data_IF_038901879560
#
_entry.id   IF_038901879560
#
_cell.length_a   1.000
_cell.length_b   1.000
_cell.length_c   1.000
_cell.angle_alpha   90.00
_cell.angle_beta   90.00
_cell.angle_gamma   90.00
#
_symmetry.space_group_name_H-M   'P 1'
#
loop_
_entity.id
_entity.type
_entity.pdbx_description
1 polymer ?
#
# COMPACT_ATOMS: atom_id res chain seq x y z
N UNK A 1 21.29 3.08 -2.10
CA UNK A 1 20.91 2.03 -1.26
C UNK A 1 19.70 2.67 0.14
N UNK A 2 19.89 3.60 0.61
CA UNK A 2 18.48 3.82 1.38
C UNK A 2 17.21 4.47 0.81
N UNK A 3 16.90 4.16 -0.80
CA UNK A 3 15.85 4.64 -1.28
C UNK A 3 14.95 3.69 -1.71
N UNK A 4 15.05 2.37 -1.59
CA UNK A 4 14.90 1.06 -1.67
C UNK A 4 14.21 1.02 -0.41
N UNK A 5 14.44 1.25 0.54
CA UNK A 5 12.54 1.37 2.04
C UNK A 5 11.78 2.25 1.64
N UNK A 6 12.30 3.56 1.27
CA UNK A 6 11.36 4.14 0.80
C UNK A 6 10.30 3.82 0.10
N UNK A 7 10.60 3.31 -1.46
CA UNK A 7 9.70 3.15 -2.50
C UNK A 7 8.67 1.29 -1.53
N UNK A 8 9.58 0.53 -0.59
CA UNK A 8 8.72 -0.43 -0.63
C UNK A 8 7.53 -0.33 0.59
N UNK A 9 8.46 0.80 1.18
CA UNK A 9 7.43 1.61 2.89
C UNK A 9 6.46 2.48 1.64
N UNK A 10 6.58 2.93 1.18
CA UNK A 10 5.72 4.26 0.74
C UNK A 10 4.37 3.24 -0.24
N UNK A 11 5.01 1.97 -0.44
CA UNK A 11 3.81 1.18 -1.38
C UNK A 11 3.19 0.14 -0.21
N UNK A 12 3.66 -0.18 0.89
CA UNK A 12 2.95 -0.47 1.78
C UNK A 12 1.96 0.59 2.53
N UNK A 13 2.62 1.61 3.06
CA UNK A 13 1.63 2.84 3.33
C UNK A 13 0.67 3.34 2.20
N UNK A 14 0.75 3.17 1.41
CA UNK A 14 -0.05 3.58 0.37
C UNK A 14 -0.92 2.33 0.54
N UNK A 15 -0.10 0.58 0.45
CA UNK A 15 -1.54 -0.26 0.46
C UNK A 15 -2.83 -0.20 1.65
N UNK A 16 -2.06 -0.13 3.25
CA UNK A 16 -2.43 0.69 4.28
C UNK A 16 -3.62 1.63 3.53
N UNK A 17 -3.32 3.07 3.45
CA UNK A 17 -4.22 3.81 2.99
C UNK A 17 -5.04 3.75 1.88
N UNK A 18 -4.86 2.86 1.00
CA UNK A 18 -6.00 2.61 -0.13
C UNK A 18 -7.20 1.63 0.75
N UNK A 19 -7.03 1.50 1.41
CA UNK A 19 -7.91 0.43 2.34
C UNK A 19 -9.46 1.45 2.22
N UNK A 20 -9.99 1.78 1.28
CA UNK A 20 -11.42 1.66 1.73
C UNK A 20 -12.07 0.83 2.74
N UNK A 21 -12.54 0.90 3.57
CA UNK A 21 -12.76 0.09 4.97
C UNK A 21 -14.56 0.18 4.35
N UNK A 22 -15.02 -0.57 3.72
CA UNK A 22 -16.36 -1.04 2.78
C UNK A 22 -16.72 -1.55 3.87
N UNK A 23 -18.14 -2.13 3.74
CA UNK A 23 -18.31 -3.72 3.77
C UNK A 23 -17.83 -4.33 2.45
N UNK A 24 -16.53 -4.81 2.92
CA UNK A 24 -16.09 -6.08 1.70
C UNK A 24 -16.69 -6.64 0.55
N UNK A 25 -17.73 -6.45 0.84
CA UNK A 25 -18.98 -7.22 -0.76
C UNK A 25 -18.48 -6.69 -2.09
N UNK A 26 -18.05 -5.97 -2.17
CA UNK A 26 -17.95 -5.30 -3.70
C UNK A 26 -16.03 -4.86 -4.14
N UNK A 27 -15.39 -6.17 -4.31
CA UNK A 27 -13.97 -6.41 -4.69
C UNK A 27 -12.85 -5.52 -4.38
N UNK A 28 -13.15 -4.75 -3.44
CA UNK A 28 -11.95 -4.44 -2.82
C UNK A 28 -11.51 -5.45 -1.63
N UNK A 29 -10.04 -6.09 -1.89
CA UNK A 29 -9.68 -7.06 -0.83
C UNK A 29 -8.40 -5.71 -0.50
N UNK A 30 -8.20 -5.99 0.89
CA UNK A 30 -6.82 -5.76 1.64
C UNK A 30 -5.94 -6.46 1.40
N UNK A 31 -4.80 -6.20 0.34
CA UNK A 31 -4.07 -7.32 -0.35
C UNK A 31 -2.73 -6.49 -0.34
N UNK A 32 -1.19 -6.55 -0.15
CA UNK A 32 -0.31 -6.08 -0.13
C UNK A 32 -0.16 -5.82 -1.83
N UNK A 33 -1.18 -6.01 -2.75
CA UNK A 33 -1.59 -6.24 -4.23
C UNK A 33 -2.11 -5.19 -4.62
N UNK A 34 -1.55 -4.01 -4.85
CA UNK A 34 -2.21 -2.70 -4.97
C UNK A 34 -3.24 -2.81 -6.42
N UNK A 35 -3.37 -3.82 -6.42
CA UNK A 35 -4.11 -4.10 -8.06
C UNK A 35 -5.65 -4.41 -7.63
N UNK A 36 -6.72 -3.92 -8.48
CA UNK A 36 -7.76 -4.80 -8.49
C UNK A 36 -7.65 -6.25 -9.01
N UNK A 37 -8.45 -7.10 -8.36
CA UNK A 37 -8.14 -8.50 -8.29
C UNK A 37 -9.55 -8.86 -8.97
N UNK A 38 -9.28 -9.97 -10.42
CA UNK A 38 -10.78 -10.29 -10.91
C UNK A 38 -10.47 -11.66 -10.67
N UNK A 39 -11.48 -12.57 -11.18
CA UNK A 39 -11.73 -13.53 -10.87
C UNK A 39 -11.93 -14.52 -9.55
N UNK A 40 -12.12 -15.58 -9.41
CA UNK A 40 -12.27 -16.21 -8.17
C UNK A 40 -10.79 -16.41 -7.55
N UNK A 41 -9.90 -15.61 -7.23
CA UNK A 41 -8.65 -15.80 -6.78
C UNK A 41 -8.71 -16.36 -5.14
N UNK A 42 -7.66 -17.58 -4.86
CA UNK A 42 -7.68 -18.36 -4.10
C UNK A 42 -5.86 -18.03 -3.22
N UNK A 43 -5.09 -17.82 -3.99
CA UNK A 43 -3.84 -17.19 -3.39
C UNK A 43 -3.52 -16.81 -4.52
N UNK A 44 -2.36 -15.67 -3.62
CA UNK A 44 -1.43 -14.74 -4.67
C UNK A 44 -0.20 -15.50 -3.49
N UNK A 45 0.99 -15.68 -4.83
CA UNK A 45 2.23 -16.09 -4.59
C UNK A 45 2.83 -14.76 -5.18
N UNK A 46 3.83 -14.19 -4.20
CA UNK A 46 4.59 -12.84 -5.19
C UNK A 46 5.81 -13.35 -4.76
N UNK A 47 7.12 -12.91 -5.55
CA UNK A 47 8.15 -13.28 -5.61
C UNK A 47 9.08 -11.73 -5.86
N UNK A 48 9.61 -11.12 -4.84
CA UNK A 48 10.67 -10.10 -5.32
C UNK A 48 11.76 -10.71 -6.29
N UNK A 49 12.36 -10.25 -6.79
CA UNK A 49 13.92 -10.39 -7.65
C UNK A 49 14.57 -9.23 -7.77
N UNK A 50 15.92 -9.33 -7.15
CA UNK A 50 16.80 -8.32 -7.69
C UNK A 50 17.43 -8.08 -8.94
N UNK A 51 17.68 -7.25 -9.89
CA UNK A 51 18.20 -7.53 -11.17
C UNK A 51 19.58 -7.33 -10.55
N UNK A 52 20.86 -7.76 -11.46
CA UNK A 52 22.12 -7.30 -11.59
C UNK A 52 22.25 -6.18 -12.86
N UNK A 53 22.51 -5.13 -12.71
CA UNK A 53 22.17 -4.14 -13.87
C UNK A 53 23.42 -4.36 -15.09
N UNK A 54 24.47 -4.86 -14.77
CA UNK A 54 25.85 -5.06 -15.34
C UNK A 54 25.33 -6.63 -15.91
N UNK A 55 25.23 -7.80 -15.07
CA UNK A 55 24.73 -8.32 -15.79
C UNK A 55 23.58 -9.22 -16.35
N UNK A 56 22.33 -8.48 -16.29
CA UNK A 56 21.11 -9.00 -15.95
C UNK A 56 20.29 -10.47 -15.25
N UNK A 57 21.13 -10.81 -14.37
CA UNK A 57 21.57 -11.76 -13.85
C UNK A 57 20.03 -11.66 -12.71
N UNK A 58 19.39 -12.34 -12.29
CA UNK A 58 17.85 -12.13 -11.16
C UNK A 58 18.68 -13.20 -10.24
N UNK A 59 18.50 -12.36 -8.82
CA UNK A 59 18.40 -13.17 -7.68
C UNK A 59 16.86 -13.11 -7.10
N UNK A 60 16.50 -14.28 -6.55
CA UNK A 60 14.58 -14.12 -5.77
C UNK A 60 15.63 -13.56 -4.67
N UNK A 61 14.68 -12.65 -3.48
CA UNK A 61 14.79 -12.15 -2.28
C UNK A 61 13.81 -12.88 -1.60
N UNK A 62 12.27 -11.84 -1.36
CA UNK A 62 11.72 -12.24 -0.83
C UNK A 62 10.05 -13.08 -1.37
N UNK A 63 9.57 -14.00 -0.93
CA UNK A 63 8.01 -14.78 -0.76
C UNK A 63 7.13 -13.94 0.13
N UNK A 64 6.10 -13.34 -0.50
CA UNK A 64 4.91 -13.50 0.41
C UNK A 64 3.75 -14.26 -0.07
N UNK A 65 2.97 -14.88 0.74
CA UNK A 65 1.78 -15.76 0.17
C UNK A 65 0.75 -14.76 0.94
N UNK A 66 -0.64 -14.53 -0.08
CA UNK A 66 -1.80 -14.20 0.32
C UNK A 66 -2.67 -15.21 0.08
N UNK A 67 -3.26 -16.11 0.82
CA UNK A 67 -4.28 -16.53 0.97
C UNK A 67 -6.09 -15.73 1.18
N UNK A 68 -6.86 -16.30 0.53
CA UNK A 68 -8.37 -15.65 0.67
C UNK A 68 -9.49 -16.92 0.81
N UNK A 69 -10.30 -16.49 1.50
CA UNK A 69 -11.38 -17.53 2.20
C UNK A 69 -12.29 -18.28 1.00
N UNK A 70 -13.28 -18.98 0.64
CA UNK A 70 -14.06 -18.71 0.03
C UNK A 70 -14.88 -17.97 -0.53
N UNK A 71 -15.29 -16.65 0.16
CA UNK A 71 -16.07 -15.76 -0.15
C UNK A 71 -14.82 -14.36 -1.06
N UNK A 72 -13.60 -14.82 -0.86
CA UNK A 72 -12.70 -13.71 -1.49
C UNK A 72 -12.41 -12.83 -0.57
N UNK A 73 -12.42 -12.97 0.31
CA UNK A 73 -11.65 -12.25 1.12
C UNK A 73 -10.34 -12.79 1.64
N UNK A 74 -9.52 -11.94 2.37
CA UNK A 74 -8.03 -12.12 2.87
C UNK A 74 -8.29 -12.75 4.18
N UNK A 75 -7.67 -13.98 4.12
CA UNK A 75 -7.80 -14.92 4.99
C UNK A 75 -6.34 -14.83 5.53
N UNK A 76 -5.20 -14.53 5.01
CA UNK A 76 -4.02 -14.66 5.47
C UNK A 76 -2.63 -14.01 4.70
N UNK A 77 -1.70 -13.39 5.22
CA UNK A 77 -0.57 -12.68 4.87
C UNK A 77 0.56 -12.94 5.41
N UNK A 78 1.36 -13.91 4.95
CA UNK A 78 2.48 -13.80 5.36
C UNK A 78 3.73 -12.96 4.50
N UNK A 79 4.09 -11.38 5.05
CA UNK A 79 4.86 -11.16 4.21
C UNK A 79 6.48 -11.50 4.91
N UNK A 80 6.98 -12.09 4.19
CA UNK A 80 8.60 -11.73 4.20
C UNK A 80 8.96 -10.52 4.09
N UNK A 81 9.51 -10.19 5.03
CA UNK A 81 10.34 -8.76 4.82
C UNK A 81 11.42 -8.75 4.96
N UNK A 82 12.83 -8.77 3.94
CA UNK A 82 13.78 -8.30 3.63
C UNK A 82 14.28 -7.25 3.63
N UNK A 83 14.23 -6.62 5.01
CA UNK A 83 15.19 -4.81 5.35
C UNK A 83 16.55 -5.20 5.08
N UNK A 84 17.22 -5.29 4.20
CA UNK A 84 18.82 -5.72 4.58
C UNK A 84 19.59 -4.56 4.92
N UNK A 85 19.26 -3.85 5.67
CA UNK A 85 19.64 -2.70 6.24
C UNK A 85 19.43 -2.56 7.71
N UNK A 86 20.40 -3.01 8.57
CA UNK A 86 20.83 -2.51 9.68
C UNK A 86 19.88 -2.96 10.86
N UNK A 87 18.60 -2.67 10.49
CA UNK A 87 17.44 -3.10 11.71
C UNK A 87 16.86 -4.70 10.93
N UNK A 88 16.86 -5.70 12.11
CA UNK A 88 16.39 -6.84 12.00
C UNK A 88 15.33 -6.66 11.39
N UNK A 89 14.89 -6.88 10.74
CA UNK A 89 13.01 -6.95 10.53
C UNK A 89 12.67 -8.25 10.60
N UNK A 90 12.11 -8.42 11.54
CA UNK A 90 11.77 -9.97 11.45
C UNK A 90 10.20 -10.40 10.66
N UNK A 91 10.06 -11.10 10.02
CA UNK A 91 8.90 -11.87 9.34
C UNK A 91 7.57 -11.80 10.32
N UNK A 92 6.90 -10.85 9.74
CA UNK A 92 5.16 -11.04 10.31
C UNK A 92 4.35 -11.75 9.61
N UNK A 93 3.30 -12.05 10.44
CA UNK A 93 2.01 -13.34 9.95
C UNK A 93 0.74 -12.17 10.56
N UNK A 94 0.19 -12.16 8.71
CA UNK A 94 -1.42 -11.27 9.14
C UNK A 94 -2.37 -12.69 9.25
N UNK A 95 -3.42 -12.68 10.00
CA UNK A 95 -4.14 -13.47 10.10
C UNK A 95 -5.55 -12.45 10.23
N UNK A 96 -6.76 -12.81 9.75
CA UNK A 96 -7.65 -11.75 9.77
C UNK A 96 -9.05 -13.27 9.78
N UNK A 97 -9.75 -12.45 10.47
CA UNK A 97 -11.09 -13.44 11.54
C UNK A 97 -12.09 -12.59 11.11
N UNK A 98 -13.40 -13.68 10.87
CA UNK A 98 -14.64 -12.84 9.37
C UNK A 98 -15.96 -13.13 10.50
N UNK A 99 -16.50 -12.37 10.90
CA UNK A 99 -17.81 -13.23 11.18
C UNK A 99 -18.73 -14.10 10.15
N UNK A 100 -20.05 -14.90 10.75
CA UNK A 100 -20.83 -15.55 9.67
C UNK A 100 -21.17 -14.27 8.43
N UNK A 101 -21.15 -13.17 8.55
CA UNK A 101 -21.84 -12.14 7.78
C UNK A 101 -20.85 -11.59 6.56
N UNK A 102 -18.78 -12.15 7.30
CA UNK A 102 -18.01 -11.55 6.40
C UNK A 102 -17.19 -10.37 6.62
N UNK A 103 -17.64 -9.78 7.93
CA UNK A 103 -17.37 -8.56 8.09
C UNK A 103 -15.99 -9.33 9.13
N UNK A 104 -14.54 -8.61 8.92
CA UNK A 104 -13.19 -9.15 9.42
C UNK A 104 -13.67 -8.67 11.18
N UNK A 105 -13.43 -8.85 12.52
CA UNK A 105 -13.89 -8.82 13.44
C UNK A 105 -12.52 -8.75 13.87
N UNK A 106 -11.22 -9.32 13.90
CA UNK A 106 -10.07 -9.60 14.50
C UNK A 106 -8.93 -9.65 13.40
N UNK A 107 -7.93 -8.91 13.05
CA UNK A 107 -6.67 -8.86 12.88
C UNK A 107 -5.67 -9.17 13.72
N UNK A 108 -4.82 -10.35 13.50
CA UNK A 108 -4.01 -10.85 14.36
C UNK A 108 -2.75 -10.70 13.69
N UNK A 109 -1.85 -10.58 14.27
CA UNK A 109 -0.57 -9.65 13.42
C UNK A 109 0.63 -10.55 14.57
N UNK A 110 1.33 -11.36 14.11
CA UNK A 110 2.54 -12.21 15.17
C UNK A 110 3.87 -12.29 14.27
N UNK A 111 4.48 -10.88 14.77
CA UNK A 111 5.89 -10.79 14.76
C UNK A 111 7.18 -11.66 15.29
N UNK A 112 7.44 -12.43 14.00
CA UNK A 112 8.62 -13.33 14.82
C UNK A 112 10.18 -12.74 15.14
N UNK A 113 10.24 -12.23 16.49
CA UNK A 113 11.41 -12.32 16.65
C UNK A 113 12.20 -13.31 17.22
N UNK A 114 13.64 -13.52 16.96
CA UNK A 114 14.50 -14.41 16.91
C UNK A 114 14.76 -15.63 18.64
N UNK A 115 13.61 -14.92 19.29
CA UNK A 115 14.28 -15.60 20.65
C UNK A 115 12.78 -15.15 20.86
N UNK A 116 11.94 -14.68 20.73
CA UNK A 116 9.72 -14.33 20.89
C UNK A 116 9.21 -14.13 19.39
N UNK A 117 7.91 -14.44 19.74
CA UNK A 117 7.05 -14.02 19.25
C UNK A 117 6.64 -12.82 19.98
N UNK A 118 5.81 -12.02 19.11
CA UNK A 118 5.22 -11.31 19.71
C UNK A 118 3.50 -10.80 18.64
N UNK A 119 2.70 -10.96 19.58
CA UNK A 119 1.24 -11.00 19.30
C UNK A 119 0.62 -9.67 19.27
N UNK A 120 0.48 -9.22 18.50
CA UNK A 120 -0.56 -7.64 18.39
C UNK A 120 -2.06 -8.60 17.59
N UNK A 121 -3.21 -8.41 18.35
CA UNK A 121 -5.12 -8.78 18.02
C UNK A 121 -5.40 -7.24 18.11
N UNK A 122 -5.71 -7.31 16.87
CA UNK A 122 -7.01 -5.39 16.60
C UNK A 122 -8.08 -6.43 16.27
N UNK A 123 -9.13 -5.44 17.58
CA UNK A 123 -10.92 -6.26 16.94
C UNK A 123 -11.14 -4.83 16.58
N UNK A 124 -12.26 -5.44 15.63
CA UNK A 124 -13.45 -4.17 14.99
C UNK A 124 -14.60 -4.32 15.31
N UNK A 125 -15.06 -2.92 15.48
CA UNK A 125 -16.87 -2.69 16.23
C UNK A 125 -17.25 -2.26 14.65
N UNK A 126 -18.66 -2.22 14.63
CA UNK A 126 -19.15 -2.40 13.65
C UNK A 126 -20.80 -1.10 14.04
N UNK A 127 -21.17 -0.16 12.74
CA UNK A 127 -22.26 0.21 13.41
C UNK A 127 -23.54 -0.69 12.88
N UNK A 128 -24.93 -0.49 12.75
CA UNK A 128 -25.54 -0.51 12.03
C UNK A 128 -26.10 -0.76 11.16
N UNK A 129 -25.17 -0.07 9.94
CA UNK A 129 -25.03 -0.34 8.65
C UNK A 129 -23.57 -1.07 8.04
N UNK A 130 -23.02 -1.65 9.28
CA UNK A 130 -22.11 -2.63 8.81
C UNK A 130 -20.67 -2.09 8.47
N UNK A 131 -20.90 -0.58 8.81
CA UNK A 131 -19.39 -0.09 8.69
C UNK A 131 -18.45 0.06 10.02
N UNK A 132 -16.90 -0.20 9.69
CA UNK A 132 -16.25 -0.30 10.97
C UNK A 132 -16.32 1.68 11.60
N UNK A 133 -16.71 1.47 12.75
CA UNK A 133 -16.63 2.75 13.42
C UNK A 133 -15.08 2.37 14.40
N UNK A 134 -14.80 1.58 14.62
CA UNK A 134 -13.82 1.15 16.02
C UNK A 134 -12.92 0.48 15.43
N UNK A 135 -11.66 0.72 15.75
CA UNK A 135 -10.51 -0.69 16.15
C UNK A 135 -9.75 -0.66 17.76
N UNK A 136 -9.44 -1.93 18.43
CA UNK A 136 -8.56 -1.79 19.23
C UNK A 136 -7.44 -2.60 19.35
N UNK A 137 -6.74 -1.89 19.27
CA UNK A 137 -5.35 -3.02 19.26
C UNK A 137 -4.76 -3.27 21.08
N UNK A 138 -4.44 -4.53 20.93
CA UNK A 138 -3.97 -5.09 22.24
C UNK A 138 -2.75 -5.77 21.84
N UNK A 139 -1.67 -6.21 22.82
CA UNK A 139 -0.92 -6.87 23.02
C UNK A 139 -0.73 -8.23 23.60
N UNK A 140 0.34 -9.18 24.10
CA UNK A 140 -0.33 -10.32 23.91
C UNK A 140 -0.67 -11.02 25.65
N UNK A 141 -0.82 -9.52 25.93
CA UNK A 141 -1.08 -9.52 27.87
C UNK A 141 -2.37 -8.91 27.95
N UNK A 142 -3.00 -8.70 26.91
CA UNK A 142 -4.54 -8.46 26.94
C UNK A 142 -4.61 -6.48 27.44
N UNK A 143 -3.37 -6.20 26.63
CA UNK A 143 -3.39 -4.44 27.25
C UNK A 143 -3.26 -3.84 25.92
N UNK A 144 -4.56 -3.04 26.34
CA UNK A 144 -4.67 -1.99 25.11
C UNK A 144 -4.20 -0.98 24.49
N UNK A 145 -3.07 -0.72 23.64
CA UNK A 145 -2.33 -0.69 23.09
C UNK A 145 -2.84 1.05 22.50
N UNK A 146 -3.63 1.14 21.35
CA UNK A 146 -4.04 2.48 20.70
C UNK A 146 -5.42 1.71 20.17
N UNK A 147 -6.21 3.31 20.03
CA UNK A 147 -7.50 3.03 19.41
C UNK A 147 -7.83 3.70 18.24
N UNK A 148 -8.24 2.86 17.02
CA UNK A 148 -8.84 3.71 15.56
C UNK A 148 -10.22 3.92 15.60
N UNK A 149 -10.61 5.08 15.46
CA UNK A 149 -12.13 5.93 15.03
C UNK A 149 -11.77 6.11 13.62
N UNK A 150 -13.33 5.64 13.11
CA UNK A 150 -13.66 5.40 11.61
C UNK A 150 -15.11 6.51 11.70
N UNK A 151 -15.20 7.32 10.42
CA UNK A 151 -16.24 8.05 10.56
C UNK A 151 -16.41 8.39 9.23
N UNK A 152 -17.91 8.57 8.91
CA UNK A 152 -18.23 8.23 7.23
C UNK A 152 -19.12 9.37 7.04
N UNK A 153 -19.18 9.85 5.88
CA UNK A 153 -20.37 10.88 5.11
C UNK A 153 -21.43 9.97 5.05
N UNK A 154 -22.74 10.86 4.70
CA UNK A 154 -23.98 10.43 4.44
C UNK A 154 -23.97 9.13 3.46
N UNK A 155 -23.44 9.38 2.40
CA UNK A 155 -23.73 8.12 1.50
C UNK A 155 -22.63 6.92 1.54
N UNK A 156 -21.79 7.22 3.40
CA UNK A 156 -21.16 5.75 3.64
C UNK A 156 -19.71 5.58 3.20
N UNK A 157 -19.45 6.90 2.43
CA UNK A 157 -17.74 6.92 2.29
C UNK A 157 -16.92 7.25 3.31
N UNK A 158 -16.01 6.59 3.83
CA UNK A 158 -14.92 7.00 4.89
C UNK A 158 -14.35 8.37 4.86
N UNK A 159 -14.57 9.08 5.46
CA UNK A 159 -13.94 11.02 5.43
C UNK A 159 -13.07 10.72 6.17
N UNK A 160 -13.00 9.85 7.50
CA UNK A 160 -11.58 10.47 8.45
C UNK A 160 -11.65 9.13 9.71
N UNK A 161 -9.96 8.71 9.28
CA UNK A 161 -9.68 7.67 10.24
C UNK A 161 -8.60 8.26 10.95
N UNK A 162 -8.95 8.41 12.67
CA UNK A 162 -8.61 8.08 13.55
C UNK A 162 -7.57 7.64 14.68
N UNK A 163 -6.09 7.51 14.64
CA UNK A 163 -5.60 7.00 15.23
C UNK A 163 -5.29 7.38 16.82
N UNK A 164 -5.19 7.22 18.36
CA UNK A 164 -4.55 8.20 19.08
C UNK A 164 -2.70 7.43 19.39
N UNK A 165 -2.15 6.15 18.15
CA UNK A 165 -1.22 5.92 18.35
C UNK A 165 -0.55 7.03 17.47
N UNK A 166 -0.26 7.80 18.31
CA UNK A 166 0.83 9.01 17.78
C UNK A 166 -0.32 10.35 17.19
N UNK A 167 -1.25 10.28 17.62
CA UNK A 167 -2.08 11.51 17.31
C UNK A 167 -2.38 11.66 15.88
N UNK A 168 -2.46 10.73 15.24
CA UNK A 168 -2.56 10.78 13.65
C UNK A 168 -3.99 10.58 13.51
N UNK A 169 -4.29 11.24 12.26
CA UNK A 169 -5.83 12.10 11.39
C UNK A 169 -5.66 11.75 9.97
N UNK A 170 -6.40 10.76 9.58
CA UNK A 170 -6.14 10.76 7.73
C UNK A 170 -7.39 11.29 7.39
N UNK A 171 -7.84 12.20 6.47
CA UNK A 171 -8.77 12.76 6.28
C UNK A 171 -8.87 12.59 4.38
N UNK A 172 -10.13 11.76 4.01
CA UNK A 172 -10.56 11.73 2.70
C UNK A 172 -11.59 12.69 2.07
N UNK A 173 -11.28 13.19 0.97
CA UNK A 173 -12.42 14.25 -0.15
C UNK A 173 -12.64 12.95 -1.32
N UNK A 174 -13.84 13.56 -1.90
CA UNK A 174 -14.24 12.40 -3.04
C UNK A 174 -14.72 13.46 -4.04
N UNK A 175 -14.76 13.38 -4.90
CA UNK A 175 -15.35 13.62 -6.23
C UNK A 175 -17.09 13.09 -6.19
N UNK A 176 -17.66 13.51 -7.17
CA UNK A 176 -19.51 13.21 -7.55
C UNK A 176 -19.48 11.94 -8.16
N UNK A 177 -18.18 11.31 -8.17
CA UNK A 177 -18.45 10.07 -9.00
C UNK A 177 -17.79 8.51 -7.78
N UNK A 178 -17.47 9.41 -6.42
CA UNK A 178 -17.06 8.18 -5.56
C UNK A 178 -15.07 8.12 -5.43
N UNK A 179 -14.85 8.77 -6.66
CA UNK A 179 -13.06 8.38 -6.63
C UNK A 179 -12.91 9.29 -5.15
N UNK A 180 -11.78 9.10 -5.05
CA UNK A 180 -10.87 10.05 -3.70
C UNK A 180 -9.89 10.74 -4.58
N UNK A 181 -10.07 11.78 -4.49
CA UNK A 181 -9.37 13.27 -5.16
C UNK A 181 -8.72 13.68 -4.33
N UNK A 182 -8.88 13.81 -2.80
CA UNK A 182 -7.58 13.96 -2.00
C UNK A 182 -7.88 13.25 -0.74
N UNK A 183 -6.28 13.06 -0.46
CA UNK A 183 -5.98 12.33 1.45
C UNK A 183 -5.06 13.50 1.80
N UNK A 184 -5.39 13.96 3.11
CA UNK A 184 -4.75 14.36 3.88
C UNK A 184 -4.72 13.82 5.52
N UNK A 185 -2.90 14.10 5.68
CA UNK A 185 -2.67 13.45 6.70
C UNK A 185 -2.02 14.00 8.02
N UNK A 186 -2.85 14.25 9.20
CA UNK A 186 -2.28 14.84 10.79
C UNK A 186 -0.99 14.60 11.38
N UNK A 187 -0.47 14.77 12.14
CA UNK A 187 -0.12 14.10 13.41
C UNK A 187 -0.28 15.35 14.37
N UNK A 188 -1.35 15.16 15.16
CA UNK A 188 -2.28 16.72 15.62
C UNK A 188 -2.28 17.51 14.80
N UNK A 189 -2.18 18.57 15.35
CA UNK A 189 -2.75 20.08 14.49
C UNK A 189 -2.49 20.23 12.87
N UNK A 190 -0.64 19.13 13.20
CA UNK A 190 0.18 19.83 11.78
C UNK A 190 -0.45 18.35 10.63
N UNK A 191 -0.59 18.88 9.75
CA UNK A 191 -0.80 18.48 7.86
C UNK A 191 0.79 18.26 7.82
N UNK A 192 0.82 16.89 7.92
CA UNK A 192 2.62 16.63 7.72
C UNK A 192 2.29 16.05 6.30
N UNK A 193 1.36 15.23 5.07
CA UNK A 193 1.25 14.97 3.97
C UNK A 193 -0.10 15.16 3.21
N UNK A 194 0.10 15.49 2.19
CA UNK A 194 -1.41 15.83 1.24
C UNK A 194 -1.01 14.38 -0.03
N UNK A 195 -2.01 14.00 -0.62
CA UNK A 195 -2.05 13.47 -1.81
C UNK A 195 -3.43 13.86 -2.70
N UNK A 196 -3.01 14.55 -3.78
CA UNK A 196 -4.23 14.76 -4.76
C UNK A 196 -4.30 13.76 -5.76
N UNK A 197 -5.37 13.39 -6.45
CA UNK A 197 -5.36 12.28 -7.62
C UNK A 197 -6.56 12.72 -8.33
N UNK A 198 -6.18 12.43 -9.40
CA UNK A 198 -7.16 13.17 -10.84
C UNK A 198 -7.14 11.35 -11.58
N UNK A 199 -8.44 11.99 -12.50
CA UNK A 199 -9.11 10.16 -12.77
C UNK A 199 -9.48 10.96 -13.96
N UNK A 200 -9.35 9.84 -15.21
CA UNK A 200 -9.89 10.00 -16.47
C UNK A 200 -11.56 9.63 -16.57
N UNK A 201 -11.82 9.85 -17.47
CA UNK A 201 -13.60 9.69 -18.22
C UNK A 201 -14.47 8.89 -17.51
N UNK A 202 -13.11 7.53 -17.72
CA UNK A 202 -13.31 6.01 -17.47
C UNK A 202 -13.40 5.86 -15.91
N UNK A 203 -13.19 6.44 -14.79
CA UNK A 203 -12.84 6.51 -13.46
C UNK A 203 -11.49 5.78 -13.12
N UNK A 204 -10.76 5.86 -14.24
CA UNK A 204 -8.95 5.28 -13.56
C UNK A 204 -8.10 6.52 -13.11
N UNK A 205 -7.48 6.05 -12.32
CA UNK A 205 -6.23 6.77 -11.96
C UNK A 205 -5.31 7.12 -12.92
N UNK A 206 -5.05 8.50 -13.32
CA UNK A 206 -4.10 8.90 -14.14
C UNK A 206 -3.19 9.37 -13.79
N UNK A 207 -3.07 10.52 -12.60
CA UNK A 207 -1.98 10.79 -11.59
C UNK A 207 -2.34 10.93 -10.31
N UNK A 208 -1.53 11.19 -9.70
CA UNK A 208 -1.65 10.69 -8.29
C UNK A 208 -0.24 11.90 -7.75
N UNK A 209 -0.63 12.90 -6.96
CA UNK A 209 0.82 14.21 -6.48
C UNK A 209 0.76 14.40 -5.04
N UNK A 210 1.98 13.64 -4.65
CA UNK A 210 2.05 13.74 -2.84
C UNK A 210 2.99 14.70 -2.74
N UNK A 211 2.77 15.60 -1.64
CA UNK A 211 3.23 16.67 -0.95
C UNK A 211 3.49 15.91 0.74
N UNK A 212 4.74 16.71 1.22
CA UNK A 212 5.68 16.11 2.56
C UNK A 212 5.28 17.57 2.87
N UNK A 213 5.44 17.77 4.33
CA UNK A 213 5.80 18.81 5.28
C UNK A 213 7.59 18.81 4.98
N UNK A 214 8.02 19.46 4.72
CA UNK A 214 9.96 19.63 4.72
C UNK A 214 10.10 20.46 6.24
N UNK A 215 11.12 20.53 6.61
CA UNK A 215 11.33 21.10 7.86
C UNK A 215 11.33 22.61 8.42
N UNK A 216 10.60 23.47 7.41
CA UNK A 216 9.89 24.54 8.14
C UNK A 216 8.69 24.55 7.47
N UNK A 217 7.71 23.38 7.86
CA UNK A 217 6.54 23.26 8.08
C UNK A 217 5.69 23.54 6.92
N UNK A 218 6.32 23.98 5.28
CA UNK A 218 6.01 24.05 4.08
C UNK A 218 5.72 22.68 3.44
N UNK A 219 4.41 22.50 2.63
CA UNK A 219 4.36 21.30 2.16
C UNK A 219 4.87 21.75 0.50
N UNK A 220 5.83 20.86 -0.06
CA UNK A 220 6.29 20.63 -1.05
C UNK A 220 6.08 19.16 -1.81
N UNK A 221 6.00 19.19 -2.84
CA UNK A 221 5.91 17.28 -4.08
C UNK A 221 7.14 17.07 -3.53
N UNK A 222 6.56 15.76 -2.69
CA UNK A 222 7.50 14.77 -2.65
C UNK A 222 7.37 13.67 -4.06
N UNK A 223 6.54 13.99 -4.62
CA UNK A 223 6.48 12.54 -5.85
C UNK A 223 5.16 13.26 -6.39
N UNK A 224 5.67 12.34 -7.56
CA UNK A 224 4.33 12.33 -8.71
C UNK A 224 4.26 11.28 -9.50
N UNK A 225 3.33 10.64 -9.49
CA UNK A 225 3.08 9.31 -10.24
C UNK A 225 2.22 9.69 -11.25
N UNK A 226 2.31 9.12 -12.48
CA UNK A 226 1.41 9.43 -14.12
C UNK A 226 1.35 7.84 -13.98
N UNK A 227 0.15 7.41 -14.60
CA UNK A 227 -0.12 6.29 -15.26
C UNK A 227 -1.09 5.77 -16.42
N UNK A 228 -0.46 4.99 -16.86
CA UNK A 228 -0.84 4.78 -18.81
C UNK A 228 -1.55 3.28 -18.84
N UNK A 229 -2.41 3.48 -19.58
CA UNK A 229 -3.33 2.02 -19.35
C UNK A 229 -3.35 1.84 -20.95
N UNK A 230 -3.46 0.72 -21.52
CA UNK A 230 -3.73 0.21 -22.74
C UNK A 230 -4.88 -0.08 -23.57
N UNK A 231 -5.36 0.00 -24.32
CA UNK A 231 -6.92 0.21 -25.23
C UNK A 231 -7.39 -0.48 -24.36
N UNK A 232 -7.21 -1.72 -24.21
CA UNK A 232 -8.32 -2.90 -22.67
C UNK A 232 -8.64 -1.73 -21.43
N UNK A 233 -7.99 -1.08 -20.95
CA UNK A 233 -7.82 -0.33 -20.48
C UNK A 233 -7.45 -1.33 -18.85
N UNK A 234 -6.42 -1.86 -19.58
CA UNK A 234 -5.53 -2.78 -18.35
C UNK A 234 -3.74 -1.97 -17.96
N UNK A 235 -3.90 -1.28 -17.21
CA UNK A 235 -2.48 -0.85 -16.43
C UNK A 235 -1.08 -1.39 -17.29
N UNK A 236 -0.81 -0.33 -17.85
CA UNK A 236 0.53 -0.74 -18.81
C UNK A 236 2.51 -0.33 -18.18
N UNK A 237 1.85 0.45 -17.61
CA UNK A 237 2.96 1.60 -16.70
C UNK A 237 2.59 2.93 -15.76
N UNK A 238 3.74 3.07 -15.06
CA UNK A 238 3.69 4.23 -14.27
C UNK A 238 4.99 4.57 -14.20
N UNK A 239 4.66 6.55 -14.22
CA UNK A 239 5.90 7.22 -14.12
C UNK A 239 5.81 8.17 -13.30
N UNK A 240 7.09 7.43 -12.05
CA UNK A 240 7.22 8.55 -10.43
C UNK A 240 7.79 9.72 -10.85
N UNK A 241 8.35 10.49 -10.37
CA UNK A 241 8.99 12.09 -10.16
C UNK A 241 8.83 12.24 -9.16
N UNK A 242 10.40 12.40 -8.87
CA UNK A 242 10.53 12.87 -7.23
C UNK A 242 11.25 13.99 -7.45
N UNK A 243 11.46 15.14 -6.43
CA UNK A 243 12.13 16.10 -6.69
C UNK A 243 13.71 15.85 -5.83
N UNK A 244 14.53 16.34 -6.21
CA UNK A 244 16.19 15.83 -5.37
C UNK A 244 16.33 16.70 -4.50
N UNK A 245 15.87 16.02 -3.40
CA UNK A 245 16.72 17.44 -2.06
C UNK A 245 17.99 18.35 -2.36
N UNK A 246 17.76 19.44 -1.87
CA UNK A 246 18.99 20.18 -1.99
C UNK A 246 20.47 19.45 -1.64
N UNK A 247 19.71 19.04 -0.05
CA UNK A 247 20.85 18.15 1.25
C UNK A 247 21.98 16.97 -0.03
N UNK A 248 21.10 16.40 -1.06
CA UNK A 248 21.76 15.47 -1.89
C UNK A 248 21.99 15.85 -3.05
N UNK A 249 22.17 17.07 -3.47
CA UNK A 249 22.41 18.01 -4.84
C UNK A 249 24.21 17.88 -4.78
N UNK A 250 24.65 18.40 -3.42
CA UNK A 250 26.06 17.76 -2.91
C UNK A 250 26.91 16.95 -3.54
N UNK A 251 26.18 15.89 -3.71
CA UNK A 251 26.44 14.16 -3.97
C UNK A 251 26.62 13.78 -5.24
N UNK A 252 25.49 14.69 -5.75
CA UNK A 252 25.42 14.07 -7.44
C UNK A 252 25.91 15.49 -8.32
N UNK A 253 26.77 14.74 -9.31
CA UNK A 253 27.74 15.19 -10.21
C UNK A 253 26.69 15.87 -11.24
N UNK A 254 25.66 15.47 -11.32
CA UNK A 254 24.98 15.85 -12.52
C UNK A 254 23.73 16.87 -12.31
N UNK A 255 23.68 18.02 -12.64
CA UNK A 255 22.95 18.90 -12.84
C UNK A 255 20.76 18.65 -12.82
N UNK A 256 20.90 17.14 -12.76
CA UNK A 256 19.31 17.23 -12.37
C UNK A 256 18.95 17.47 -11.23
N UNK A 257 17.67 17.60 -11.46
CA UNK A 257 16.65 18.29 -10.25
C UNK A 257 15.58 17.18 -9.62
N UNK A 258 15.76 16.51 -10.65
CA UNK A 258 14.49 15.64 -10.15
C UNK A 258 14.84 14.11 -11.00
N UNK A 259 14.36 12.98 -10.33
CA UNK A 259 14.45 11.60 -10.40
C UNK A 259 13.39 11.23 -11.26
N UNK A 260 13.24 10.27 -11.99
CA UNK A 260 12.64 9.95 -12.79
C UNK A 260 12.83 8.48 -12.95
N UNK A 261 11.35 7.40 -12.05
CA UNK A 261 11.55 5.81 -12.18
C UNK A 261 10.08 4.97 -12.76
N UNK A 262 10.34 4.28 -13.35
CA UNK A 262 9.27 3.86 -14.20
C UNK A 262 9.05 2.57 -13.79
N UNK A 263 7.39 1.97 -13.66
CA UNK A 263 7.28 0.83 -13.47
C UNK A 263 6.45 0.03 -15.22
N UNK A 264 6.86 -0.84 -15.12
CA UNK A 264 6.10 -1.64 -16.14
C UNK A 264 5.72 -2.72 -15.39
N UNK A 265 4.41 -3.45 -15.85
CA UNK A 265 3.23 -4.52 -15.86
C UNK A 265 3.25 -5.32 -16.99
N UNK A 266 2.63 -6.27 -16.61
CA UNK A 266 1.88 -7.48 -16.95
C UNK A 266 0.70 -8.23 -16.57
N UNK A 267 -0.08 -8.46 -17.30
CA UNK A 267 -1.49 -8.93 -16.96
C UNK A 267 -1.88 -10.25 -17.55
N UNK A 268 -2.54 -10.85 -16.53
CA UNK A 268 -2.91 -11.98 -17.10
C UNK A 268 -4.36 -11.88 -18.08
N UNK A 269 -4.95 -12.77 -18.44
CA UNK A 269 -6.06 -13.03 -19.07
C UNK A 269 -7.77 -12.36 -18.37
N UNK A 270 -7.35 -11.90 -17.21
CA UNK A 270 -8.63 -11.52 -16.49
C UNK A 270 -8.25 -10.30 -15.75
N UNK A 271 -6.91 -9.54 -16.63
CA UNK A 271 -6.59 -8.03 -16.04
C UNK A 271 -5.59 -8.30 -14.57
N UNK A 272 -5.22 -9.23 -14.05
CA UNK A 272 -4.58 -9.58 -12.98
C UNK A 272 -2.81 -9.12 -13.40
N UNK A 273 -2.54 -8.03 -12.42
CA UNK A 273 -1.15 -7.81 -12.76
C UNK A 273 -0.75 -9.06 -12.06
N UNK A 274 0.68 -9.75 -13.41
CA UNK A 274 1.36 -10.89 -13.00
C UNK A 274 2.63 -10.76 -12.67
N UNK A 275 3.15 -9.35 -12.93
CA UNK A 275 4.56 -8.96 -13.13
C UNK A 275 4.57 -7.69 -12.79
N UNK A 276 5.42 -7.17 -12.40
CA UNK A 276 6.12 -5.54 -12.37
C UNK A 276 7.93 -5.78 -12.54
N UNK A 277 7.99 -4.61 -13.59
CA UNK A 277 8.94 -4.08 -13.47
C UNK A 277 9.93 -2.84 -13.12
N UNK A 278 10.77 -2.65 -12.21
CA UNK A 278 10.75 -1.91 -11.75
C UNK A 278 12.76 -0.92 -12.41
N UNK A 279 12.52 0.39 -13.18
CA UNK A 279 13.17 0.73 -13.54
C UNK A 279 13.94 2.15 -12.99
N UNK A 280 14.92 2.29 -12.32
CA UNK A 280 15.05 3.45 -11.61
C UNK A 280 16.08 4.37 -13.11
N UNK A 281 16.12 5.94 -12.47
CA UNK A 281 16.88 6.99 -12.50
C UNK A 281 16.39 7.15 -14.34
N UNK A 282 15.51 6.79 -15.11
CA UNK A 282 15.45 6.83 -16.31
C UNK A 282 16.25 5.69 -17.23
N UNK A 283 16.38 4.60 -16.20
CA UNK A 283 17.48 3.74 -16.72
C UNK A 283 16.52 2.55 -17.97
N UNK A 284 17.88 2.29 -18.65
CA UNK A 284 16.92 1.47 -19.68
C UNK A 284 16.86 -0.16 -19.09
N UNK A 285 17.86 -0.89 -18.15
CA UNK A 285 18.37 -1.54 -17.34
C UNK A 285 17.42 -1.71 -16.03
N UNK A 286 16.22 -2.91 -15.94
CA UNK A 286 15.63 -3.05 -14.35
C UNK A 286 16.03 -3.11 -13.28
N UNK A 287 15.95 -3.03 -12.07
CA UNK A 287 16.44 -2.82 -10.88
C UNK A 287 15.98 -4.05 -10.58
N UNK A 288 14.44 -4.31 -10.16
CA UNK A 288 14.14 -5.28 -9.71
C UNK A 288 12.92 -5.83 -10.75
N UNK A 289 12.43 -7.14 -10.12
CA UNK A 289 10.86 -7.50 -10.67
C UNK A 289 10.42 -8.58 -10.22
N UNK A 290 9.30 -7.81 -9.62
CA UNK A 290 8.30 -8.50 -9.01
C UNK A 290 7.36 -9.60 -9.69
N UNK A 291 7.24 -10.85 -9.55
CA UNK A 291 6.65 -11.96 -9.80
C UNK A 291 5.52 -12.30 -8.73
N UNK A 292 4.01 -12.02 -9.56
CA UNK A 292 2.98 -12.94 -9.12
C UNK A 292 2.39 -14.61 -9.59
N UNK A 293 2.25 -15.08 -8.46
CA UNK A 293 1.46 -16.57 -9.33
C UNK A 293 0.00 -16.65 -8.80
N UNK A 294 -0.64 -16.25 -9.19
CA UNK A 294 -2.04 -16.08 -8.68
C UNK A 294 -2.44 -17.52 -9.53
N UNK A 295 -3.09 -17.98 -8.26
CA UNK A 295 -4.21 -19.36 -8.37
C UNK A 295 -5.54 -18.87 -8.40
N UNK A 296 -6.08 -20.17 -9.20
CA UNK A 296 -8.05 -19.56 -9.26
C UNK A 296 -8.60 -20.87 -8.43
N UNK A 297 -10.28 -20.74 -7.91
CA UNK A 297 -10.68 -21.84 -7.70
C UNK A 297 -11.73 -22.45 -8.92
#
# INVERSE_FOLDING_TARGET
MKRLNIIIITILICALSQAQIPPYRNGQRLTDYNFPLFGDVKTIEYTCFSINTDTGEEYPRDTTIIRFNKNGDVEYINPYVDLTYTDVVYPAELRFLYNNLGYNTLTREVIDYDYMDVVYDTYYTYDEDWRRIKGENYNEDGKLLYTEEYTYDRQGNLTHEKSNKGGELVVYTYDTNMNIILIERYIGDKLVEKTNRTYNENGKLIQETTYSSNRLNEMEISETTLYSYGENGVLISSETKSPIHEMFLQYITDSRTEITDRTTYKCDSYGNVIEETYYPNNSTSPQFRIEYKISYR
#
